data_IF_095425670006
#
_entry.id   IF_095425670006
#
_cell.length_a   1.000
_cell.length_b   1.000
_cell.length_c   1.000
_cell.angle_alpha   90.00
_cell.angle_beta   90.00
_cell.angle_gamma   90.00
#
_symmetry.space_group_name_H-M   'P 1'
#
loop_
_entity.id
_entity.type
_entity.pdbx_description
1 polymer ?
#
# COMPACT_ATOMS: atom_id res chain seq x y z
N UNK A 1 12.49 -7.44 -23.39
CA UNK A 1 10.85 -7.39 -23.93
C UNK A 1 10.75 -7.35 -22.14
N UNK A 2 9.16 -6.17 -22.79
CA UNK A 2 8.38 -5.99 -21.73
C UNK A 2 7.08 -6.57 -21.77
N UNK A 3 6.73 -7.97 -21.23
CA UNK A 3 5.72 -7.97 -21.69
C UNK A 3 4.32 -7.08 -21.02
N UNK A 4 3.69 -6.81 -22.10
CA UNK A 4 2.48 -6.50 -22.19
C UNK A 4 1.63 -7.20 -20.95
N UNK A 5 1.66 -7.39 -20.15
CA UNK A 5 0.41 -7.88 -19.25
C UNK A 5 -0.65 -7.04 -20.02
N UNK A 6 -1.49 -7.53 -20.69
CA UNK A 6 -2.92 -6.98 -20.96
C UNK A 6 -3.05 -6.49 -20.07
N UNK A 7 -3.53 -5.02 -19.05
CA UNK A 7 -3.98 -4.53 -18.16
C UNK A 7 -5.36 -4.99 -18.17
N UNK A 8 -6.02 -5.85 -17.23
CA UNK A 8 -7.23 -6.47 -16.97
C UNK A 8 -8.23 -4.78 -17.31
N UNK A 9 -9.73 -5.33 -17.87
CA UNK A 9 -10.61 -4.15 -17.99
C UNK A 9 -10.94 -3.73 -16.68
N UNK A 10 -11.43 -2.82 -16.12
CA UNK A 10 -11.65 -2.27 -14.82
C UNK A 10 -12.93 -2.96 -14.40
N UNK A 11 -14.01 -4.06 -15.26
CA UNK A 11 -14.58 -4.77 -14.74
C UNK A 11 -14.30 -5.87 -14.07
N UNK A 12 -12.87 -6.33 -14.31
CA UNK A 12 -12.54 -7.72 -13.76
C UNK A 12 -12.24 -7.44 -12.45
N UNK A 13 -11.13 -6.09 -12.89
CA UNK A 13 -10.57 -5.32 -11.11
C UNK A 13 -12.16 -5.09 -10.01
N UNK A 14 -13.05 -4.69 -10.68
CA UNK A 14 -14.41 -4.50 -9.27
C UNK A 14 -14.96 -5.94 -9.44
N UNK A 15 -14.74 -6.79 -10.26
CA UNK A 15 -15.50 -8.29 -9.82
C UNK A 15 -14.43 -8.99 -8.73
N UNK A 16 -13.32 -8.75 -8.99
CA UNK A 16 -12.36 -9.44 -8.27
C UNK A 16 -11.97 -8.77 -6.45
N UNK A 17 -12.26 -7.57 -6.65
CA UNK A 17 -12.51 -6.33 -5.09
C UNK A 17 -13.63 -6.91 -5.01
N UNK A 18 -15.16 -7.28 -5.65
CA UNK A 18 -16.22 -7.97 -4.63
C UNK A 18 -16.70 -9.27 -4.36
N UNK A 19 -15.22 -10.35 -5.03
CA UNK A 19 -15.33 -11.81 -4.61
C UNK A 19 -14.71 -12.19 -3.68
N UNK A 20 -13.80 -10.93 -2.83
CA UNK A 20 -13.64 -11.11 -1.54
C UNK A 20 -12.26 -12.09 -1.81
N UNK A 21 -11.81 -12.30 -0.28
CA UNK A 21 -10.17 -13.47 -0.30
C UNK A 21 -8.93 -12.81 -1.03
N UNK A 22 -8.00 -13.99 -1.33
CA UNK A 22 -7.00 -13.86 -2.38
C UNK A 22 -7.02 -12.56 -3.53
N UNK A 23 -8.69 -13.34 -4.57
CA UNK A 23 -8.89 -12.34 -5.55
C UNK A 23 -8.40 -10.78 -5.23
N UNK A 24 -9.34 -10.72 -4.21
CA UNK A 24 -9.85 -8.84 -3.94
C UNK A 24 -8.42 -8.38 -3.59
N UNK A 25 -7.21 -8.89 -2.93
CA UNK A 25 -6.05 -8.38 -2.37
C UNK A 25 -5.19 -8.34 -3.41
N UNK A 26 -5.28 -8.82 -4.28
CA UNK A 26 -4.67 -8.94 -5.82
C UNK A 26 -5.37 -7.83 -6.70
N UNK A 27 -6.44 -7.84 -6.36
CA UNK A 27 -6.90 -6.85 -7.50
C UNK A 27 -7.28 -5.22 -6.57
N UNK A 28 -6.76 -5.46 -5.38
CA UNK A 28 -6.67 -4.20 -4.29
C UNK A 28 -5.01 -3.65 -5.08
N UNK A 29 -3.81 -4.29 -5.01
CA UNK A 29 -2.73 -4.40 -5.45
C UNK A 29 -2.33 -4.13 -6.63
N UNK A 30 -3.44 -4.50 -7.44
CA UNK A 30 -3.02 -4.43 -8.98
C UNK A 30 -4.00 -2.38 -8.85
N UNK A 31 -4.94 -2.48 -8.51
CA UNK A 31 -5.77 -1.15 -8.61
C UNK A 31 -4.60 0.11 -8.00
N UNK A 32 -3.53 -0.60 -7.03
CA UNK A 32 -2.72 0.83 -6.51
C UNK A 32 -1.49 0.59 -7.44
N UNK A 33 -1.39 -0.33 -7.68
CA UNK A 33 -0.17 -0.06 -9.14
C UNK A 33 -0.47 1.09 -10.33
N UNK A 34 -1.94 0.36 -10.80
CA UNK A 34 -2.26 0.91 -12.32
C UNK A 34 -2.69 2.50 -11.83
N UNK A 35 -2.66 3.53 -11.19
CA UNK A 35 -2.70 4.50 -11.05
C UNK A 35 -1.97 5.25 -10.24
N UNK A 36 -0.83 4.61 -9.84
CA UNK A 36 0.59 5.36 -9.16
C UNK A 36 1.03 6.64 -9.99
N UNK A 37 0.49 6.93 -11.31
CA UNK A 37 1.14 7.75 -11.99
C UNK A 37 0.03 9.35 -11.66
N UNK A 38 -0.84 9.25 -10.61
CA UNK A 38 -1.45 10.39 -10.36
C UNK A 38 -0.48 11.22 -9.32
N UNK A 39 0.48 10.41 -8.70
CA UNK A 39 1.64 11.26 -7.80
C UNK A 39 2.54 11.83 -8.29
N UNK A 40 3.05 11.42 -9.46
CA UNK A 40 3.50 12.39 -10.46
C UNK A 40 2.63 13.58 -10.40
N UNK A 41 1.34 13.20 -11.84
CA UNK A 41 0.09 14.15 -12.14
C UNK A 41 -0.21 15.11 -10.66
N UNK A 42 -0.11 15.15 -9.56
CA UNK A 42 -0.77 15.90 -8.40
C UNK A 42 1.08 16.67 -8.17
N UNK A 43 1.95 16.20 -8.39
CA UNK A 43 2.88 16.99 -8.13
C UNK A 43 3.54 18.19 -8.83
N UNK A 44 3.14 17.48 -10.19
CA UNK A 44 3.43 18.64 -11.34
C UNK A 44 2.10 19.67 -11.69
N UNK A 45 0.49 19.14 -10.92
CA UNK A 45 -0.33 19.64 -11.30
C UNK A 45 -0.25 21.39 -10.18
N UNK A 46 -0.33 20.63 -8.86
CA UNK A 46 -0.84 21.34 -7.78
C UNK A 46 0.55 21.63 -7.09
N UNK A 47 1.77 21.42 -7.25
CA UNK A 47 2.93 21.78 -7.29
C UNK A 47 2.73 21.36 -5.44
N UNK A 48 2.29 20.24 -4.90
CA UNK A 48 2.49 19.81 -3.83
C UNK A 48 3.87 18.82 -3.94
N UNK A 49 3.99 18.28 -2.16
CA UNK A 49 4.83 17.42 -1.98
C UNK A 49 4.66 15.88 -2.59
N UNK A 50 5.84 15.24 -2.87
CA UNK A 50 5.61 13.66 -3.52
C UNK A 50 5.29 12.88 -2.66
N UNK A 51 5.48 13.39 -1.04
CA UNK A 51 4.89 12.80 0.13
C UNK A 51 3.87 12.77 0.15
N UNK A 52 3.08 14.04 0.00
CA UNK A 52 1.24 14.67 0.62
C UNK A 52 1.04 14.01 -0.90
N UNK A 53 1.51 13.95 -1.98
CA UNK A 53 0.80 12.98 -3.18
C UNK A 53 0.52 12.15 -3.16
N UNK A 54 1.41 11.18 -2.59
CA UNK A 54 1.40 9.83 -1.91
C UNK A 54 0.55 9.18 -1.06
N UNK A 55 0.43 9.89 -0.23
CA UNK A 55 -0.57 9.79 1.26
C UNK A 55 -1.97 10.08 0.55
N UNK A 56 -2.04 11.63 -0.37
CA UNK A 56 -3.27 11.54 -0.77
C UNK A 56 -3.79 10.38 -2.42
N UNK A 57 -3.15 9.99 -2.69
CA UNK A 57 -3.03 8.84 -3.68
C UNK A 57 -3.65 7.61 -2.90
N UNK A 58 -2.85 7.09 -1.54
CA UNK A 58 -2.75 5.91 -1.10
C UNK A 58 -4.79 6.60 -0.31
N UNK A 59 -4.34 6.98 0.07
CA UNK A 59 -6.13 7.23 0.53
C UNK A 59 -7.25 7.48 -0.57
N UNK A 60 -6.81 7.85 -1.52
CA UNK A 60 -7.63 8.32 -2.88
C UNK A 60 -8.52 6.33 -3.25
N UNK A 61 -7.05 5.45 -3.05
CA UNK A 61 -7.17 4.33 -3.19
C UNK A 61 -8.28 3.42 -2.33
N UNK A 62 -7.72 3.34 -1.16
CA UNK A 62 -9.00 2.81 -0.07
C UNK A 62 -9.91 3.62 -0.23
N UNK A 63 -10.38 4.69 -0.61
CA UNK A 63 -11.62 5.35 -0.42
C UNK A 63 -12.62 4.61 -1.79
N UNK A 64 -12.05 4.27 -2.56
CA UNK A 64 -12.66 3.63 -3.81
C UNK A 64 -12.58 2.47 -3.79
N UNK A 65 -11.97 1.37 -3.22
CA UNK A 65 -12.46 0.09 -2.88
C UNK A 65 -13.49 0.43 -1.55
N UNK A 66 -13.35 1.15 -0.68
CA UNK A 66 -14.93 1.22 0.01
C UNK A 66 -15.65 1.23 -0.65
N UNK A 67 -15.71 2.44 -1.73
CA UNK A 67 -16.84 3.00 -2.62
C UNK A 67 -17.13 1.78 -3.22
N UNK A 68 -16.14 0.70 -3.97
CA UNK A 68 -16.58 -0.07 -4.38
C UNK A 68 -17.46 -1.16 -3.65
N UNK A 69 -17.15 -1.44 -2.37
CA UNK A 69 -17.73 -2.65 -1.38
C UNK A 69 -18.70 -2.28 -1.07
N UNK A 70 -19.08 -1.19 -0.95
CA UNK A 70 -20.63 -0.52 -0.57
C UNK A 70 -21.38 -0.47 -1.60
N UNK A 71 -21.08 0.01 -2.95
CA UNK A 71 -21.82 -0.31 -3.95
C UNK A 71 -22.20 1.23 -4.46
N UNK A 72 -21.81 2.25 -3.61
CA UNK A 72 -21.53 3.53 -4.01
C UNK A 72 -21.32 3.97 -5.47
N UNK A 73 -20.43 3.13 -5.79
CA UNK A 73 -19.77 3.20 -7.44
C UNK A 73 -20.48 2.30 -8.61
N UNK A 74 -21.82 3.05 -8.71
CA UNK A 74 -22.85 2.38 -9.84
C UNK A 74 -22.19 2.54 -11.36
N UNK A 75 -20.91 2.36 -11.42
CA UNK A 75 -20.27 2.69 -12.97
C UNK A 75 -20.83 3.46 -14.19
N UNK A 76 -21.31 4.76 -13.63
CA UNK A 76 -22.11 5.96 -14.62
C UNK A 76 -20.46 6.81 -15.12
N UNK A 77 -19.54 6.02 -14.36
CA UNK A 77 -18.16 6.82 -15.14
C UNK A 77 -16.84 5.78 -15.49
N UNK A 78 -16.43 6.00 -16.34
CA UNK A 78 -15.17 4.65 -16.17
C UNK A 78 -14.57 5.03 -14.49
N UNK A 79 -13.86 3.94 -14.48
CA UNK A 79 -13.15 4.10 -13.05
C UNK A 79 -11.83 4.62 -12.63
N UNK A 80 -11.21 4.80 -13.83
CA UNK A 80 -10.09 5.87 -14.04
C UNK A 80 -10.49 7.30 -13.75
N UNK A 81 -11.76 7.66 -14.27
CA UNK A 81 -12.07 8.95 -14.14
C UNK A 81 -12.84 9.42 -12.60
N UNK A 82 -13.11 8.37 -11.75
CA UNK A 82 -13.74 8.04 -10.75
C UNK A 82 -12.29 8.57 -9.89
N UNK A 83 -11.41 8.06 -9.91
CA UNK A 83 -10.65 7.56 -8.95
C UNK A 83 -9.55 9.19 -9.43
N UNK A 84 -9.71 9.43 -10.15
CA UNK A 84 -9.34 10.85 -10.46
C UNK A 84 -9.61 12.08 -9.83
N UNK A 85 -10.99 11.96 -10.18
CA UNK A 85 -12.16 13.27 -9.59
C UNK A 85 -11.36 12.99 -7.81
N UNK A 86 -11.49 11.75 -7.17
CA UNK A 86 -11.54 11.38 -5.48
C UNK A 86 -10.06 12.30 -5.35
N UNK A 87 -8.76 11.57 -6.12
CA UNK A 87 -7.77 12.55 -5.76
C UNK A 87 -7.20 13.63 -6.27
N UNK A 88 -7.92 14.25 -7.22
CA UNK A 88 -7.86 15.96 -7.15
C UNK A 88 -8.53 16.34 -6.03
N UNK A 89 -9.74 15.77 -5.36
CA UNK A 89 -10.55 16.66 -4.40
C UNK A 89 -9.56 16.60 -3.45
N UNK A 90 -8.73 15.60 -3.12
CA UNK A 90 -8.07 14.98 -1.88
C UNK A 90 -6.91 16.17 -1.88
N UNK A 91 -6.02 16.36 -2.94
CA UNK A 91 -5.35 17.28 -3.21
C UNK A 91 -5.90 18.78 -2.98
N UNK A 92 -7.05 19.17 -3.79
CA UNK A 92 -7.40 20.77 -3.28
C UNK A 92 -7.99 20.53 -1.78
N UNK A 93 -7.77 19.52 -1.05
CA UNK A 93 -8.04 19.81 0.78
C UNK A 93 -6.69 20.27 0.94
N UNK A 94 -5.78 19.11 0.81
CA UNK A 94 -4.85 19.20 0.96
C UNK A 94 -3.99 20.78 0.94
N UNK A 95 -4.24 21.39 -0.02
CA UNK A 95 -3.92 22.81 -0.61
C UNK A 95 -4.74 23.88 0.23
N UNK A 96 -6.06 23.51 0.39
CA UNK A 96 -6.95 24.36 1.62
C UNK A 96 -6.39 24.65 2.72
N UNK A 97 -6.09 23.63 3.34
CA UNK A 97 -5.64 23.43 4.76
C UNK A 97 -3.77 24.24 4.89
N UNK A 98 -3.01 24.13 4.27
CA UNK A 98 -2.03 24.43 3.96
C UNK A 98 -2.12 25.89 3.99
N UNK A 99 -2.77 26.04 3.18
CA UNK A 99 -3.22 27.91 2.85
C UNK A 99 -4.04 28.53 4.55
N UNK A 100 -4.97 27.69 4.68
CA UNK A 100 -5.68 27.99 6.48
C UNK A 100 -4.13 28.50 7.63
N UNK A 101 -3.79 27.10 7.57
CA UNK A 101 -2.52 27.07 8.54
C UNK A 101 -1.53 27.95 7.97
N UNK A 102 -1.21 28.50 6.81
CA UNK A 102 -0.24 29.43 6.72
C UNK A 102 -1.16 31.09 7.56
N UNK A 103 -2.31 31.42 6.52
CA UNK A 103 -3.30 32.31 7.35
C UNK A 103 -3.67 32.64 8.87
N UNK A 104 -3.37 31.58 9.50
CA UNK A 104 -3.08 31.49 10.80
C UNK A 104 -1.66 31.63 11.53
N UNK A 105 -0.98 31.46 10.83
CA UNK A 105 0.82 31.71 11.32
C UNK A 105 1.19 33.26 10.82
N UNK A 106 0.90 33.34 9.77
CA UNK A 106 1.13 34.91 9.56
C UNK A 106 0.21 35.94 10.37
N UNK A 107 -0.73 35.57 11.33
CA UNK A 107 -1.56 36.54 12.26
C UNK A 107 -0.66 35.82 13.64
N UNK A 108 0.21 35.06 13.80
CA UNK A 108 1.25 34.72 15.09
C UNK A 108 2.43 35.19 14.98
N UNK A 109 3.16 35.16 13.78
CA UNK A 109 4.89 34.99 13.71
C UNK A 109 5.47 36.24 13.10
N UNK A 110 5.66 37.43 14.29
CA UNK A 110 6.13 38.37 13.74
C UNK A 110 7.43 38.24 14.81
N UNK A 111 8.30 37.12 14.54
CA UNK A 111 9.69 36.73 15.13
C UNK A 111 10.48 35.73 14.80
N UNK A 112 11.44 35.79 13.98
CA UNK A 112 12.87 35.01 14.18
C UNK A 112 12.70 33.92 12.91
N UNK A 113 12.33 34.17 11.78
CA UNK A 113 12.57 33.65 10.20
C UNK A 113 13.93 33.14 10.07
N UNK A 114 15.64 33.07 11.36
CA UNK A 114 16.35 32.36 11.37
C UNK A 114 16.94 31.11 11.95
N UNK A 115 15.71 30.61 12.41
CA UNK A 115 16.20 29.00 13.75
C UNK A 115 15.45 27.78 13.26
N UNK A 116 14.70 27.70 12.39
CA UNK A 116 13.98 26.68 11.99
C UNK A 116 14.47 25.71 10.40
N UNK A 117 15.66 25.94 9.72
CA UNK A 117 16.49 24.67 8.89
C UNK A 117 17.73 24.06 9.60
N UNK A 118 17.08 23.13 10.98
CA UNK A 118 17.99 22.10 10.75
C UNK A 118 17.50 20.74 9.93
N UNK A 119 18.25 20.38 9.21
CA UNK A 119 17.74 19.36 8.45
C UNK A 119 18.08 18.13 9.20
N UNK A 120 17.15 17.50 9.54
CA UNK A 120 16.98 16.22 10.48
C UNK A 120 17.11 14.83 9.17
N UNK A 121 17.61 14.94 8.26
CA UNK A 121 17.81 14.15 6.90
C UNK A 121 18.59 12.76 7.60
N UNK A 122 19.83 13.15 8.44
CA UNK A 122 20.60 12.37 8.38
C UNK A 122 20.14 11.11 9.56
N UNK A 123 19.65 11.34 10.58
CA UNK A 123 18.29 10.81 11.59
C UNK A 123 17.83 9.53 10.78
N UNK A 124 16.91 10.09 9.43
CA UNK A 124 16.27 9.47 9.25
C UNK A 124 16.69 8.11 8.27
N UNK A 125 17.60 8.75 7.38
CA UNK A 125 18.46 8.05 6.42
C UNK A 125 19.64 6.64 6.87
N UNK A 126 19.90 6.86 8.31
CA UNK A 126 20.38 5.84 9.01
C UNK A 126 19.33 4.88 9.60
N UNK A 127 17.90 5.20 10.10
CA UNK A 127 17.52 4.41 10.69
C UNK A 127 16.63 3.54 9.36
N UNK A 128 16.06 4.12 8.27
CA UNK A 128 16.03 3.63 6.85
C UNK A 128 16.59 2.74 6.55
N UNK A 129 18.05 2.64 6.22
CA UNK A 129 18.80 2.24 6.56
C UNK A 129 19.38 1.25 7.11
N UNK A 130 18.92 0.81 8.66
CA UNK A 130 18.77 0.02 9.55
C UNK A 130 17.21 -0.75 9.12
N UNK A 131 16.86 -0.28 9.33
CA UNK A 131 15.37 -0.81 8.95
C UNK A 131 14.40 -1.71 7.11
N UNK A 132 15.73 -1.43 6.40
CA UNK A 132 15.72 -2.17 5.17
C UNK A 132 17.10 -3.10 5.24
N UNK A 133 18.16 -2.99 6.07
CA UNK A 133 19.22 -3.94 6.56
C UNK A 133 18.29 -5.17 6.99
N UNK A 134 17.46 -4.97 7.80
CA UNK A 134 16.30 -6.19 9.31
C UNK A 134 15.75 -6.41 8.23
N UNK A 135 14.63 -5.73 7.39
CA UNK A 135 14.03 -6.45 6.34
C UNK A 135 14.83 -7.65 5.13
N UNK A 136 16.18 -7.27 4.93
CA UNK A 136 16.61 -7.55 3.37
C UNK A 136 17.43 -9.08 4.25
N UNK A 137 17.75 -8.87 5.82
CA UNK A 137 18.25 -10.11 6.57
C UNK A 137 16.91 -11.54 7.01
N UNK A 138 16.01 -10.18 7.26
CA UNK A 138 14.66 -11.34 7.36
C UNK A 138 14.44 -12.10 5.97
N UNK A 139 14.13 -11.61 4.97
CA UNK A 139 14.15 -11.98 3.76
C UNK A 139 15.17 -13.33 2.91
N UNK A 140 16.33 -13.10 3.71
CA UNK A 140 17.51 -14.07 3.48
C UNK A 140 17.26 -14.82 4.40
N UNK A 141 16.98 -14.76 5.60
CA UNK A 141 16.63 -15.80 6.71
C UNK A 141 15.05 -16.76 5.86
N UNK A 142 14.00 -16.25 5.66
CA UNK A 142 12.83 -16.86 4.94
C UNK A 142 13.27 -17.72 3.90
N UNK A 143 14.46 -16.89 3.01
CA UNK A 143 14.39 -17.83 1.69
C UNK A 143 15.07 -19.28 2.49
N UNK A 144 16.16 -19.66 3.17
CA UNK A 144 16.91 -20.52 4.06
C UNK A 144 15.87 -21.47 4.21
N UNK A 145 14.36 -20.88 4.97
CA UNK A 145 13.46 -22.07 5.33
C UNK A 145 12.99 -22.65 4.20
N UNK A 146 13.25 -23.18 2.50
CA UNK A 146 12.52 -23.91 1.60
C UNK A 146 11.29 -22.93 1.12
N UNK A 147 11.29 -23.79 0.05
CA UNK A 147 10.07 -23.16 -0.64
C UNK A 147 8.63 -23.26 -0.11
N UNK A 148 8.33 -24.32 0.38
CA UNK A 148 6.81 -24.70 1.20
C UNK A 148 6.85 -23.70 2.32
N UNK A 149 7.64 -23.56 3.11
CA UNK A 149 7.96 -22.33 4.09
C UNK A 149 7.76 -21.31 4.07
N UNK A 150 8.59 -20.80 3.20
CA UNK A 150 8.78 -19.43 2.69
C UNK A 150 6.87 -19.02 2.04
N UNK A 151 6.42 -20.00 0.91
CA UNK A 151 5.74 -19.35 0.47
C UNK A 151 4.31 -19.56 1.62
N UNK A 152 4.13 -20.16 2.94
CA UNK A 152 3.71 -20.22 3.56
C UNK A 152 3.38 -18.69 4.32
N UNK A 153 4.80 -18.46 4.96
CA UNK A 153 4.43 -17.51 5.80
C UNK A 153 4.84 -16.49 4.70
N UNK A 154 4.73 -16.20 3.75
CA UNK A 154 4.49 -14.78 2.86
C UNK A 154 3.30 -14.85 2.43
N UNK A 155 2.27 -16.07 2.65
CA UNK A 155 0.97 -15.79 2.39
C UNK A 155 0.31 -15.59 3.57
N UNK A 156 0.83 -15.77 4.87
CA UNK A 156 0.10 -15.42 5.95
C UNK A 156 0.58 -14.20 6.52
N UNK A 157 1.45 -13.46 6.09
CA UNK A 157 1.88 -12.20 6.29
C UNK A 157 1.16 -11.20 5.58
N UNK A 158 0.74 -12.13 4.48
CA UNK A 158 -0.28 -11.17 3.47
C UNK A 158 -1.69 -10.87 3.82
N UNK A 159 -1.85 -11.84 4.93
CA UNK A 159 -3.39 -11.69 5.81
C UNK A 159 -4.00 -13.04 5.26
N UNK A 160 -3.85 -13.82 4.48
CA UNK A 160 -4.70 -14.92 3.82
C UNK A 160 -5.38 -15.91 5.32
N UNK A 161 -6.31 -16.01 5.08
CA UNK A 161 -6.86 -17.28 5.85
C UNK A 161 -6.44 -18.38 5.72
N UNK A 162 -6.48 -19.16 6.75
CA UNK A 162 -5.80 -20.50 7.17
C UNK A 162 -5.96 -22.02 6.07
N UNK A 163 -7.26 -21.17 5.46
CA UNK A 163 -8.57 -21.77 4.52
C UNK A 163 -7.80 -21.44 3.05
N UNK A 164 -7.43 -20.46 3.07
CA UNK A 164 -6.98 -19.77 1.34
C UNK A 164 -5.59 -20.32 1.39
N UNK A 165 -4.68 -20.70 2.33
CA UNK A 165 -3.52 -20.48 2.56
C UNK A 165 -3.63 -22.70 1.93
N UNK A 166 -4.66 -23.25 2.78
CA UNK A 166 -4.48 -24.95 2.31
C UNK A 166 -4.97 -24.98 1.16
N UNK A 167 -5.64 -24.03 0.55
CA UNK A 167 -5.76 -24.35 -0.88
C UNK A 167 -4.87 -23.79 -1.81
N UNK A 168 -4.23 -22.87 -1.75
CA UNK A 168 -3.04 -22.76 -2.25
C UNK A 168 -1.99 -23.31 -2.36
N UNK A 169 -1.63 -23.94 -1.27
CA UNK A 169 -0.45 -24.93 -1.21
C UNK A 169 -0.61 -26.17 -0.91
N UNK A 170 -1.77 -26.59 -1.42
CA UNK A 170 -2.03 -27.98 -1.72
C UNK A 170 -2.38 -28.59 -0.31
N UNK A 171 -2.94 -28.51 1.07
CA UNK A 171 -2.99 -29.00 2.28
C UNK A 171 -4.16 -29.74 2.01
N UNK A 172 -4.73 -30.18 3.30
CA UNK A 172 -5.77 -31.30 3.09
C UNK A 172 -6.43 -30.40 3.76
N UNK A 173 -6.16 -29.61 4.69
CA UNK A 173 -7.40 -28.84 6.10
C UNK A 173 -5.99 -27.78 5.91
N UNK A 174 -7.42 -26.01 6.42
CA UNK A 174 -7.01 -24.99 7.16
C UNK A 174 -6.22 -25.63 8.32
N UNK A 175 -6.17 -26.53 9.38
CA UNK A 175 -5.32 -26.99 10.08
C UNK A 175 -4.56 -27.55 9.98
N UNK A 176 -4.01 -28.43 8.92
CA UNK A 176 -2.87 -28.82 8.73
C UNK A 176 -2.09 -27.83 8.13
N UNK A 177 -2.79 -26.37 7.57
CA UNK A 177 -1.96 -25.27 7.07
C UNK A 177 -1.32 -24.45 8.32
N UNK A 178 -2.24 -24.25 9.19
CA UNK A 178 -2.12 -23.63 10.74
C UNK A 178 -0.97 -24.08 11.60
N UNK A 179 -0.85 -25.11 11.21
CA UNK A 179 -0.08 -26.29 12.18
C UNK A 179 1.36 -26.18 11.63
N UNK A 180 1.22 -26.33 10.35
CA UNK A 180 2.52 -26.14 9.19
C UNK A 180 3.00 -24.66 9.45
N UNK A 181 2.48 -23.44 9.29
CA UNK A 181 2.37 -22.15 9.56
C UNK A 181 3.19 -22.21 11.15
N UNK A 182 3.04 -22.43 11.84
CA UNK A 182 3.32 -22.42 13.22
C UNK A 182 4.86 -23.08 13.76
N UNK A 183 5.03 -24.14 12.86
CA UNK A 183 6.46 -25.10 12.68
C UNK A 183 7.40 -23.94 11.69
N UNK A 184 6.78 -23.38 10.62
CA UNK A 184 7.61 -22.44 10.27
C UNK A 184 8.04 -21.51 10.52
N UNK A 185 7.41 -20.94 11.72
CA UNK A 185 7.25 -19.62 12.11
C UNK A 185 8.73 -20.00 13.44
N UNK A 186 8.46 -21.15 13.77
CA UNK A 186 9.45 -21.51 15.00
C UNK A 186 10.58 -21.70 14.24
N UNK A 187 11.12 -22.11 13.25
CA UNK A 187 12.29 -22.61 12.62
C UNK A 187 12.85 -20.91 12.01
N UNK A 188 11.74 -20.24 11.86
CA UNK A 188 12.21 -19.16 11.27
C UNK A 188 12.77 -18.10 12.75
N UNK A 189 12.12 -18.65 13.82
CA UNK A 189 13.04 -17.57 14.93
C UNK A 189 14.20 -18.34 15.30
N UNK A 190 14.43 -19.77 15.08
CA UNK A 190 15.56 -20.67 15.44
C UNK A 190 16.81 -19.70 14.73
N UNK A 191 16.25 -19.41 13.14
CA UNK A 191 17.69 -18.95 12.42
C UNK A 191 17.75 -17.29 12.28
N UNK A 192 16.76 -16.96 13.17
CA UNK A 192 16.47 -15.17 13.27
C UNK A 192 17.68 -14.98 14.90
N UNK A 193 17.53 -16.39 15.43
CA UNK A 193 18.61 -16.28 16.79
C UNK A 193 19.90 -16.22 16.56
#
# INVERSE_FOLDING_TARGET
MRFFARQPPDSDLIAGLLAGGIQRRQCEDRLYQKYDYLIATGTRKHRLQEDDCASAYSDTILTVIEHILAGHFEGRSELATYIYQIFNNKCIDLIRKKSTQRDQVHQAVSLDDSLLQLPDSARSIVQQLIAQSDVDRLRSLIGKLGEKCRDMILAWGEGYSDEEIARQLNYNTASVAKTSRLRCLERLKELYR
#
